data_IF_287852053830
#
_entry.id   IF_287852053830
#
_cell.length_a   1.000
_cell.length_b   1.000
_cell.length_c   1.000
_cell.angle_alpha   90.00
_cell.angle_beta   90.00
_cell.angle_gamma   90.00
#
_symmetry.space_group_name_H-M   'P 1'
#
loop_
_entity.id
_entity.type
_entity.pdbx_description
1 polymer ?
#
# COMPACT_ATOMS: atom_id res chain seq x y z
N UNK A 1 5.24 2.12 17.90
CA UNK A 1 4.10 1.41 16.89
C UNK A 1 4.31 1.60 15.63
N UNK A 2 4.42 0.49 15.40
CA UNK A 2 5.39 0.63 13.81
C UNK A 2 3.76 0.25 12.93
N UNK A 3 3.79 1.54 11.86
CA UNK A 3 2.70 1.70 11.10
C UNK A 3 3.07 1.04 9.71
N UNK A 4 1.99 0.28 8.84
CA UNK A 4 1.98 -0.24 7.98
C UNK A 4 2.03 0.55 6.49
N UNK A 5 2.69 0.31 5.38
CA UNK A 5 2.69 1.16 4.09
C UNK A 5 1.35 0.05 3.38
N UNK A 6 0.58 0.32 3.14
CA UNK A 6 -0.10 -0.56 2.11
C UNK A 6 -0.14 0.35 0.42
N UNK A 7 0.07 -0.33 -0.12
CA UNK A 7 -0.35 -0.28 -1.94
C UNK A 7 -1.72 -0.99 -1.99
N UNK A 8 -2.22 -0.01 -3.06
CA UNK A 8 -3.54 0.07 -3.17
C UNK A 8 -3.34 -1.04 -4.45
N UNK A 9 -3.40 -2.33 -4.31
CA UNK A 9 -3.31 -3.36 -5.19
C UNK A 9 -4.65 -4.15 -5.29
N UNK A 10 -4.34 -4.67 -6.79
CA UNK A 10 -5.57 -5.41 -7.11
C UNK A 10 -5.33 -6.97 -6.63
N UNK A 11 -6.30 -7.39 -5.86
CA UNK A 11 -6.32 -8.42 -5.26
C UNK A 11 -5.88 -8.41 -3.83
N UNK A 12 -5.92 -7.62 -3.21
CA UNK A 12 -6.11 -7.57 -1.50
C UNK A 12 -5.96 -8.82 -0.95
N UNK A 13 -5.72 -10.00 -1.14
CA UNK A 13 -5.24 -11.28 0.11
C UNK A 13 -5.46 -11.45 1.66
N UNK A 14 -4.93 -9.78 2.19
CA UNK A 14 -5.31 -9.52 3.45
C UNK A 14 -6.83 -9.41 4.08
N UNK A 15 -7.86 -8.95 2.88
CA UNK A 15 -9.00 -8.70 3.59
C UNK A 15 -9.72 -10.18 2.86
N UNK A 16 -9.66 -11.28 2.51
CA UNK A 16 -10.07 -12.40 1.78
C UNK A 16 -9.75 -13.25 3.08
N UNK A 17 -8.14 -13.15 3.62
CA UNK A 17 -8.18 -14.06 4.74
C UNK A 17 -8.78 -13.61 6.10
N UNK A 18 -9.12 -12.38 6.08
CA UNK A 18 -9.78 -12.27 7.15
C UNK A 18 -10.67 -12.63 7.68
N UNK A 19 -11.76 -12.78 6.23
CA UNK A 19 -13.20 -13.04 5.76
C UNK A 19 -12.99 -14.64 6.27
N UNK A 20 -12.29 -15.30 5.94
CA UNK A 20 -11.99 -17.08 5.73
C UNK A 20 -11.10 -17.62 7.17
N UNK A 21 -11.26 -16.82 8.24
CA UNK A 21 -10.60 -16.74 9.75
C UNK A 21 -11.61 -17.20 10.73
N UNK A 22 -13.05 -17.20 10.40
CA UNK A 22 -14.33 -17.91 10.55
C UNK A 22 -13.99 -19.27 9.96
N UNK A 23 -13.40 -19.56 9.13
CA UNK A 23 -13.43 -21.01 8.46
C UNK A 23 -12.25 -22.02 9.52
N UNK A 24 -11.56 -21.15 10.19
CA UNK A 24 -10.19 -21.66 11.10
C UNK A 24 -9.50 -22.27 9.64
N UNK A 25 -9.26 -22.15 8.37
CA UNK A 25 -8.33 -23.26 7.87
C UNK A 25 -6.89 -22.64 7.91
N UNK A 26 -6.46 -21.42 8.00
CA UNK A 26 -5.02 -20.92 8.67
C UNK A 26 -5.26 -20.61 10.06
N UNK A 27 -4.34 -21.43 11.00
CA UNK A 27 -4.11 -21.09 12.46
C UNK A 27 -2.64 -20.83 12.69
N UNK A 28 -2.13 -20.00 13.23
CA UNK A 28 -0.67 -19.84 13.98
C UNK A 28 -0.01 -21.23 13.93
N UNK A 29 -0.27 -22.32 14.66
CA UNK A 29 0.05 -23.83 14.97
C UNK A 29 0.50 -23.95 13.07
N UNK A 30 0.15 -23.90 12.41
CA UNK A 30 0.48 -24.47 10.90
C UNK A 30 1.65 -23.89 10.75
N UNK A 31 2.62 -22.95 11.30
CA UNK A 31 3.36 -22.40 10.53
C UNK A 31 4.77 -22.87 11.55
N UNK A 32 4.30 -23.48 13.17
CA UNK A 32 5.12 -23.61 14.12
C UNK A 32 6.75 -24.68 13.71
N UNK A 33 6.63 -25.16 12.50
CA UNK A 33 7.59 -26.02 12.30
C UNK A 33 8.26 -25.53 11.24
N UNK A 34 8.25 -24.27 10.36
CA UNK A 34 8.83 -23.28 9.35
C UNK A 34 9.43 -22.46 10.09
N UNK A 35 10.68 -21.96 9.95
CA UNK A 35 11.61 -20.78 10.02
C UNK A 35 11.45 -19.80 8.78
N UNK A 36 10.99 -19.85 7.80
CA UNK A 36 10.92 -19.07 6.64
C UNK A 36 10.08 -19.46 5.75
N UNK A 37 8.70 -18.08 5.82
CA UNK A 37 7.60 -18.17 4.84
C UNK A 37 8.06 -17.39 3.56
N UNK A 38 7.30 -17.70 2.82
CA UNK A 38 7.84 -17.14 1.96
C UNK A 38 6.47 -17.03 0.26
N UNK A 39 6.32 -15.30 0.23
CA UNK A 39 5.08 -15.55 -0.39
C UNK A 39 5.43 -15.10 -1.70
N UNK A 40 5.77 -15.52 -2.96
CA UNK A 40 6.15 -15.66 -4.32
C UNK A 40 5.57 -14.45 -5.09
N UNK A 41 4.09 -14.01 -4.87
CA UNK A 41 3.32 -12.95 -5.40
C UNK A 41 2.80 -12.17 -4.52
N UNK A 42 3.90 -11.42 -4.14
CA UNK A 42 3.91 -10.09 -2.94
C UNK A 42 2.81 -9.33 -3.01
N UNK A 43 2.73 -8.74 -4.24
CA UNK A 43 1.49 -7.35 -4.31
C UNK A 43 1.84 -6.18 -3.32
N UNK A 44 0.97 -6.20 -2.49
CA UNK A 44 0.82 -5.26 -1.37
C UNK A 44 0.64 -6.41 0.26
N UNK A 45 1.81 -7.28 -0.14
CA UNK A 45 1.96 -7.89 1.43
C UNK A 45 0.88 -8.38 2.07
N UNK A 46 -0.36 -8.63 1.22
CA UNK A 46 -1.85 -9.43 1.95
C UNK A 46 -1.58 -10.47 3.02
N UNK A 47 -0.54 -11.65 2.39
CA UNK A 47 -0.70 -12.71 3.06
C UNK A 47 0.23 -12.13 4.57
N UNK A 48 1.53 -11.90 4.14
CA UNK A 48 2.30 -11.58 5.63
C UNK A 48 1.98 -10.21 6.29
N UNK A 49 1.14 -9.42 6.12
CA UNK A 49 0.35 -9.03 6.85
C UNK A 49 -0.65 -9.28 7.25
N UNK A 50 -1.53 -10.14 7.08
CA UNK A 50 -2.48 -11.33 7.85
C UNK A 50 -1.63 -12.35 8.95
N UNK A 51 -0.39 -12.88 8.49
CA UNK A 51 0.13 -14.01 9.31
C UNK A 51 0.33 -12.67 10.25
N UNK A 52 1.16 -11.33 10.37
CA UNK A 52 1.79 -10.76 11.28
C UNK A 52 0.71 -9.69 12.15
N UNK A 53 -0.40 -9.30 11.96
CA UNK A 53 -1.24 -8.72 12.85
C UNK A 53 -2.35 -9.39 13.17
N UNK A 54 -2.92 -10.53 12.34
CA UNK A 54 -3.92 -11.10 12.90
C UNK A 54 -3.47 -12.57 13.40
N UNK A 55 -2.68 -13.06 13.44
CA UNK A 55 -2.04 -14.60 14.04
C UNK A 55 -0.93 -14.44 14.63
N UNK A 56 -0.45 -13.16 14.36
CA UNK A 56 0.95 -12.54 15.49
C UNK A 56 2.11 -13.60 15.81
N UNK A 57 2.27 -13.69 14.54
CA UNK A 57 3.57 -14.45 13.73
C UNK A 57 4.65 -13.23 13.36
N UNK A 58 5.66 -12.83 14.19
CA UNK A 58 6.57 -11.86 14.11
C UNK A 58 7.76 -12.72 14.42
N UNK A 59 7.99 -13.81 14.48
CA UNK A 59 9.11 -14.44 15.18
C UNK A 59 9.93 -15.34 13.94
N UNK A 60 9.61 -15.51 12.53
CA UNK A 60 9.41 -15.93 11.56
C UNK A 60 11.03 -14.74 10.39
N UNK A 61 11.21 -15.62 9.61
CA UNK A 61 11.98 -15.07 8.26
C UNK A 61 11.02 -14.58 7.21
N UNK A 62 10.65 -13.08 6.69
CA UNK A 62 9.64 -13.55 5.61
C UNK A 62 10.57 -13.11 4.18
N UNK A 63 10.44 -14.06 3.19
CA UNK A 63 11.08 -13.79 1.93
C UNK A 63 9.76 -13.37 0.54
N UNK A 64 9.69 -12.34 0.03
CA UNK A 64 9.17 -11.77 -0.85
C UNK A 64 9.31 -11.96 -2.24
N UNK A 65 8.63 -12.49 -3.10
CA UNK A 65 8.69 -12.15 -4.65
C UNK A 65 7.62 -11.53 -5.10
N UNK A 66 7.93 -11.25 -6.47
CA UNK A 66 6.76 -10.60 -7.30
C UNK A 66 7.86 -9.94 -8.55
N UNK A 67 6.70 -10.33 -9.94
CA UNK A 67 7.41 -10.52 -10.96
C UNK A 67 7.55 -8.50 -11.27
N UNK A 68 6.65 -7.64 -10.42
CA UNK A 68 6.80 -6.47 -10.71
C UNK A 68 8.43 -5.98 -10.04
N UNK A 69 8.87 -5.41 -10.96
CA UNK A 69 10.49 -5.20 -10.51
C UNK A 69 9.89 -3.61 -9.87
N UNK A 70 9.49 -2.77 -10.38
CA UNK A 70 9.32 -1.29 -9.41
C UNK A 70 8.55 -1.35 -8.39
N UNK A 71 7.65 -2.83 -7.92
CA UNK A 71 7.08 -2.65 -6.90
C UNK A 71 8.45 -2.86 -5.84
N UNK A 72 9.31 -4.48 -6.10
CA UNK A 72 10.52 -4.52 -5.42
C UNK A 72 11.46 -3.39 -5.29
N UNK A 73 11.57 -2.73 -5.82
CA UNK A 73 12.54 -1.94 -5.84
C UNK A 73 12.15 -0.72 -4.60
N UNK A 74 10.73 -0.58 -4.89
CA UNK A 74 10.02 0.57 -3.78
C UNK A 74 10.13 0.21 -2.65
N UNK A 75 10.06 -1.29 -2.30
CA UNK A 75 10.20 -2.25 -1.13
C UNK A 75 11.80 -1.63 -0.39
N UNK A 76 12.28 -1.68 -1.33
CA UNK A 76 13.82 -2.34 -1.01
C UNK A 76 13.70 -0.77 -0.89
N UNK A 77 13.55 0.62 -1.45
CA UNK A 77 13.75 2.15 -0.94
C UNK A 77 13.21 2.01 -0.06
N UNK A 78 12.07 1.74 0.64
CA UNK A 78 11.49 2.12 2.01
C UNK A 78 12.47 1.51 3.06
N UNK A 79 13.03 0.13 2.86
CA UNK A 79 13.69 -0.06 3.73
C UNK A 79 14.98 1.01 4.32
N UNK A 80 15.41 1.96 3.25
CA UNK A 80 16.61 2.64 3.46
C UNK A 80 16.42 4.43 3.68
N UNK A 81 15.17 4.29 4.07
CA UNK A 81 14.74 5.97 4.59
C UNK A 81 14.11 5.78 5.56
N UNK A 82 13.35 7.35 6.09
CA UNK A 82 12.60 7.77 6.62
C UNK A 82 11.45 7.47 6.19
N UNK A 83 10.74 6.40 7.06
CA UNK A 83 9.65 6.14 6.92
C UNK A 83 8.48 7.30 6.94
N UNK A 84 8.44 8.28 8.00
CA UNK A 84 7.83 9.32 8.67
C UNK A 84 7.82 10.16 7.78
N UNK A 85 8.77 10.70 7.44
CA UNK A 85 8.97 12.15 6.33
C UNK A 85 8.68 11.27 4.66
N UNK A 86 8.81 9.86 4.67
CA UNK A 86 8.40 9.55 3.28
C UNK A 86 6.54 9.93 3.66
N UNK A 87 5.87 9.68 4.53
CA UNK A 87 4.55 9.29 4.71
C UNK A 87 4.04 11.20 4.70
N UNK A 88 4.92 11.74 5.70
CA UNK A 88 3.96 13.10 5.08
C UNK A 88 4.38 14.07 4.19
N UNK A 89 5.77 13.60 3.18
CA UNK A 89 5.81 14.43 2.20
C UNK A 89 5.03 13.54 1.11
N UNK A 90 3.85 11.83 1.16
CA UNK A 90 3.49 11.62 0.52
C UNK A 90 1.74 12.48 0.78
N UNK A 91 1.33 12.36 1.61
CA UNK A 91 0.07 13.53 2.15
C UNK A 91 -0.10 15.04 2.29
N UNK A 92 0.99 15.56 1.87
CA UNK A 92 1.18 16.99 1.37
C UNK A 92 0.78 16.70 0.01
N UNK A 93 1.57 15.84 -0.75
CA UNK A 93 1.61 15.65 -2.12
C UNK A 93 0.23 15.60 -2.38
N UNK A 94 -0.69 14.70 -1.89
CA UNK A 94 -2.38 14.51 -1.62
C UNK A 94 -2.99 15.65 -1.76
N UNK A 95 -2.26 16.30 -0.16
CA UNK A 95 -3.11 17.71 -0.75
C UNK A 95 -3.27 19.02 -1.52
N UNK A 96 -2.04 18.49 -1.83
CA UNK A 96 -1.95 20.02 -3.16
C UNK A 96 -2.83 19.36 -3.85
N UNK A 97 -2.60 18.12 -5.12
CA UNK A 97 -3.53 17.12 -5.66
C UNK A 97 -5.28 17.71 -5.40
N UNK A 98 -5.41 17.53 -4.25
CA UNK A 98 -6.76 17.32 -3.76
C UNK A 98 -7.27 19.44 -3.82
N UNK A 99 -6.49 20.26 -3.81
CA UNK A 99 -6.31 21.31 -3.81
C UNK A 99 -6.50 21.94 -5.84
N UNK A 100 -6.05 21.13 -6.43
CA UNK A 100 -6.11 21.69 -7.80
C UNK A 100 -7.52 22.27 -8.29
N UNK A 101 -7.32 23.64 -8.28
CA UNK A 101 -8.75 24.35 -9.12
C UNK A 101 -9.09 23.62 -10.47
N UNK A 102 -10.57 23.74 -10.26
CA UNK A 102 -11.02 23.02 -11.14
C UNK A 102 -11.19 21.60 -11.54
N UNK A 103 -10.64 21.01 -11.04
CA UNK A 103 -10.12 19.90 -11.44
C UNK A 103 -10.93 18.46 -10.56
N UNK A 104 -11.98 18.81 -10.03
CA UNK A 104 -12.41 17.66 -8.91
C UNK A 104 -14.20 17.67 -9.45
N UNK A 105 -14.79 17.05 -8.94
CA UNK A 105 -16.43 16.69 -9.33
C UNK A 105 -16.79 15.66 -7.96
N UNK A 106 -17.81 15.85 -7.20
CA UNK A 106 -18.29 15.42 -5.94
C UNK A 106 -18.59 13.98 -6.63
N UNK A 107 -18.12 13.15 -5.87
CA UNK A 107 -19.25 11.70 -5.94
C UNK A 107 -20.10 11.86 -5.75
N UNK A 108 -21.74 10.65 -5.71
CA UNK A 108 -22.62 10.55 -4.70
C UNK A 108 -22.80 10.71 -3.59
N UNK A 109 -21.70 10.40 -2.63
CA UNK A 109 -21.15 10.74 -1.30
C UNK A 109 -20.51 11.99 -1.09
N UNK A 110 -20.75 13.22 -1.83
CA UNK A 110 -20.04 14.57 -1.67
C UNK A 110 -18.35 14.55 -1.46
N UNK A 111 -17.74 13.66 -1.67
CA UNK A 111 -16.39 13.11 -1.98
C UNK A 111 -15.39 13.46 -2.91
N UNK A 112 -14.61 14.64 -2.81
CA UNK A 112 -13.72 15.74 -4.30
C UNK A 112 -13.16 13.69 -4.96
N UNK A 113 -13.35 13.95 -5.85
CA UNK A 113 -12.88 12.98 -6.65
C UNK A 113 -11.87 14.24 -8.86
N UNK A 114 -10.46 14.00 -8.29
CA UNK A 114 -9.95 14.36 -8.98
C UNK A 114 -10.06 13.37 -10.62
N UNK A 115 -9.95 14.37 -11.33
CA UNK A 115 -9.33 13.65 -13.16
C UNK A 115 -8.15 12.93 -12.89
N UNK A 116 -8.13 12.02 -13.24
CA UNK A 116 -6.29 10.86 -12.97
C UNK A 116 -5.70 11.72 -14.24
N UNK A 117 -6.22 12.10 -15.46
CA UNK A 117 -4.83 12.95 -16.02
C UNK A 117 -4.64 14.28 -15.59
N UNK A 118 -5.58 14.91 -14.83
CA UNK A 118 -4.84 15.86 -14.02
C UNK A 118 -3.75 15.88 -12.84
N UNK A 119 -4.40 14.62 -12.54
CA UNK A 119 -3.02 14.05 -10.89
C UNK A 119 -2.14 13.62 -11.63
N UNK A 120 -2.14 13.11 -12.60
CA UNK A 120 -1.15 12.04 -13.24
C UNK A 120 0.08 13.23 -13.84
N UNK A 121 -0.51 14.53 -14.67
CA UNK A 121 0.35 15.04 -15.16
C UNK A 121 0.73 15.90 -14.15
N UNK A 122 0.35 16.57 -12.74
CA UNK A 122 0.82 17.10 -11.70
C UNK A 122 2.21 16.47 -11.30
N UNK A 123 1.97 15.13 -10.98
CA UNK A 123 3.11 14.04 -10.28
C UNK A 123 4.14 13.75 -11.45
N UNK A 124 3.67 14.11 -12.58
CA UNK A 124 4.73 14.12 -13.89
C UNK A 124 5.68 14.80 -13.56
N UNK A 125 4.77 16.20 -13.72
CA UNK A 125 5.75 17.75 -13.73
C UNK A 125 6.41 18.19 -12.47
N UNK A 126 5.72 17.93 -11.41
CA UNK A 126 6.05 18.13 -9.89
C UNK A 126 7.25 17.35 -9.19
N UNK A 127 6.56 16.15 -9.37
CA UNK A 127 7.95 14.89 -8.53
C UNK A 127 8.53 14.50 -8.99
N UNK A 128 9.76 14.66 -8.35
CA UNK A 128 10.99 14.06 -9.26
C UNK A 128 11.78 12.76 -8.05
N UNK A 129 11.41 12.69 -7.23
CA UNK A 129 11.27 11.18 -6.76
C UNK A 129 10.73 9.82 -7.67
N UNK A 130 11.80 9.10 -8.21
CA UNK A 130 10.79 7.99 -8.73
C UNK A 130 9.79 6.64 -7.88
N UNK A 131 10.24 6.83 -6.97
CA UNK A 131 9.44 5.94 -5.55
C UNK A 131 8.29 6.93 -4.93
N UNK A 132 8.18 7.77 -4.98
CA UNK A 132 6.79 8.81 -4.60
C UNK A 132 6.22 8.61 -5.81
N UNK A 133 6.68 8.78 -6.91
CA UNK A 133 6.03 9.03 -8.46
C UNK A 133 5.07 7.28 -8.28
N UNK A 134 5.42 6.38 -8.38
CA UNK A 134 5.07 5.23 -8.74
C UNK A 134 4.26 4.94 -7.40
N UNK A 135 4.47 5.42 -5.81
CA UNK A 135 3.13 5.02 -4.65
C UNK A 135 2.37 5.90 -5.57
N UNK A 136 2.42 7.30 -5.68
CA UNK A 136 1.20 7.97 -5.62
C UNK A 136 0.07 7.66 -6.78
N UNK A 137 0.78 6.99 -7.73
CA UNK A 137 0.16 6.25 -9.24
C UNK A 137 -0.20 5.40 -9.01
N UNK A 138 0.05 4.44 -8.45
CA UNK A 138 -0.46 3.01 -7.70
C UNK A 138 -1.80 3.22 -6.83
N UNK A 139 -1.54 3.82 -6.43
CA UNK A 139 -2.38 4.36 -4.78
C UNK A 139 -3.28 5.58 -5.10
N UNK A 140 -3.37 6.37 -6.22
CA UNK A 140 -4.15 7.55 -6.52
C UNK A 140 -5.41 6.84 -7.09
N UNK A 141 -5.00 6.34 -8.13
CA UNK A 141 -5.59 5.80 -9.55
C UNK A 141 -6.55 4.23 -9.88
N UNK A 142 -7.49 3.98 -9.11
CA UNK A 142 -8.16 2.57 -9.51
C UNK A 142 -9.04 2.74 -11.07
N UNK A 143 -9.41 4.07 -11.37
CA UNK A 143 -10.32 4.75 -12.57
C UNK A 143 -9.82 5.45 -12.94
N UNK A 144 -10.66 6.19 -13.84
CA UNK A 144 -11.22 7.13 -14.51
C UNK A 144 -11.18 8.31 -13.66
N UNK A 145 -10.78 8.32 -12.84
CA UNK A 145 -11.03 9.19 -11.50
C UNK A 145 -10.47 9.17 -10.06
N UNK A 146 -9.44 9.91 -9.46
CA UNK A 146 -8.91 9.34 -8.17
C UNK A 146 -9.61 9.63 -7.33
N UNK A 147 -9.84 8.82 -6.08
CA UNK A 147 -10.64 8.95 -4.84
C UNK A 147 -9.64 9.25 -3.61
N UNK A 148 -9.99 10.22 -3.30
CA UNK A 148 -8.62 10.24 -2.15
C UNK A 148 -9.12 10.06 -0.61
N UNK A 149 -10.02 9.63 -0.79
CA UNK A 149 -10.92 9.20 0.60
C UNK A 149 -10.05 8.52 1.61
N UNK A 150 -9.30 7.28 0.95
CA UNK A 150 -9.01 5.98 1.67
C UNK A 150 -7.82 6.04 1.91
N UNK A 151 -6.87 7.47 1.83
CA UNK A 151 -5.04 7.41 1.89
C UNK A 151 -4.82 7.76 3.14
N UNK A 152 -5.30 8.14 3.87
CA UNK A 152 -5.20 9.09 4.99
C UNK A 152 -4.13 7.96 6.15
N UNK A 153 -4.60 6.65 5.99
CA UNK A 153 -4.29 5.93 7.23
C UNK A 153 -3.39 4.67 6.08
N UNK A 154 -2.12 5.32 5.80
CA UNK A 154 -0.61 4.76 5.50
C UNK A 154 -0.95 3.83 6.89
N UNK A 155 -0.25 2.29 6.44
CA UNK A 155 0.20 1.45 7.42
C UNK A 155 1.35 0.42 6.99
N UNK A 156 2.54 0.59 7.62
CA UNK A 156 3.35 -0.01 7.14
C UNK A 156 3.30 -1.11 8.52
N UNK A 157 4.51 -2.10 7.37
CA UNK A 157 4.75 -3.49 8.02
C UNK A 157 6.20 -3.40 8.36
N UNK A 158 6.71 -2.79 9.24
CA UNK A 158 8.08 -3.49 9.84
C UNK A 158 8.54 -4.91 9.14
N UNK A 159 9.01 -4.88 8.21
CA UNK A 159 9.92 -6.07 6.90
C UNK A 159 11.21 -5.86 7.54
N UNK A 160 11.85 -6.88 8.70
CA UNK A 160 12.55 -7.08 9.41
C UNK A 160 13.06 -7.92 8.54
#
# INVERSE_FOLDING_TARGET
MVEQFILNWVGNKYEELKKDLKRSIIDRNSFDKYDTIIEPFGGSFGFIRYLYQVLDIKDKKFIVYDSDKDLIDFYNHLKKINISNFIDRYNDILSDIENLNGSFLLDKNGRKMVFKKVAFNYIDKTIKDKYMKYVLKTNICTSSFCRFTYKRNMIFIDLI
#
